data_IF_720158204800
#
_entry.id   IF_720158204800
#
_cell.length_a   1.000
_cell.length_b   1.000
_cell.length_c   1.000
_cell.angle_alpha   90.00
_cell.angle_beta   90.00
_cell.angle_gamma   90.00
#
_symmetry.space_group_name_H-M   'P 1'
#
loop_
_entity.id
_entity.type
_entity.pdbx_description
1 polymer ?
#
# COMPACT_ATOMS: atom_id res chain seq x y z
N UNK A 1 2.33 -27.67 -28.14
CA UNK A 1 3.62 -27.28 -27.50
C UNK A 1 4.24 -26.21 -26.82
N UNK A 2 3.85 -24.85 -27.84
CA UNK A 2 3.99 -23.62 -27.36
C UNK A 2 3.25 -22.94 -26.55
N UNK A 3 2.05 -23.47 -26.01
CA UNK A 3 1.10 -23.21 -24.89
C UNK A 3 2.13 -23.11 -23.37
N UNK A 4 2.75 -24.27 -23.11
CA UNK A 4 3.53 -25.03 -22.39
C UNK A 4 4.28 -23.89 -22.01
N UNK A 5 5.45 -23.41 -23.28
CA UNK A 5 6.35 -22.93 -22.89
C UNK A 5 6.39 -21.37 -22.86
N UNK A 6 4.96 -20.56 -23.19
CA UNK A 6 4.70 -19.23 -23.16
C UNK A 6 4.17 -19.11 -21.50
N UNK A 7 3.07 -20.26 -20.80
CA UNK A 7 3.00 -20.35 -19.02
C UNK A 7 4.57 -20.51 -18.30
N UNK A 8 5.73 -21.07 -18.71
CA UNK A 8 6.67 -21.22 -17.92
C UNK A 8 7.19 -19.44 -18.33
N UNK A 9 7.94 -19.10 -19.52
CA UNK A 9 7.68 -18.19 -19.48
C UNK A 9 7.30 -16.71 -18.59
N UNK A 10 5.73 -16.68 -18.76
CA UNK A 10 5.41 -15.76 -17.69
C UNK A 10 5.24 -16.36 -16.26
N UNK A 11 5.25 -17.57 -16.04
CA UNK A 11 6.01 -17.57 -14.55
C UNK A 11 7.56 -16.86 -14.23
N UNK A 12 8.24 -17.12 -15.07
CA UNK A 12 9.64 -16.89 -15.03
C UNK A 12 9.87 -15.53 -14.83
N UNK A 13 9.03 -14.53 -15.41
CA UNK A 13 8.62 -13.37 -15.50
C UNK A 13 8.13 -13.00 -13.89
N UNK A 14 7.39 -13.41 -13.68
CA UNK A 14 6.72 -13.44 -12.50
C UNK A 14 7.34 -13.34 -11.15
N UNK A 15 8.35 -14.27 -10.93
CA UNK A 15 8.92 -14.86 -10.24
C UNK A 15 10.00 -14.05 -10.34
N UNK A 16 10.74 -12.77 -10.88
CA UNK A 16 11.56 -12.04 -11.21
C UNK A 16 10.89 -10.37 -10.88
N UNK A 17 9.96 -10.61 -10.40
CA UNK A 17 9.32 -9.47 -10.19
C UNK A 17 9.21 -9.50 -8.67
N UNK A 18 10.42 -8.18 -8.24
CA UNK A 18 10.58 -8.34 -6.39
C UNK A 18 8.90 -7.80 -5.92
N UNK A 19 8.28 -8.57 -4.87
CA UNK A 19 7.37 -8.68 -4.56
C UNK A 19 7.04 -7.10 -3.94
N UNK A 20 6.42 -6.82 -4.32
CA UNK A 20 5.63 -4.69 -3.72
C UNK A 20 5.20 -5.56 -2.75
N UNK A 21 5.54 -5.02 -1.48
CA UNK A 21 5.20 -5.53 0.06
C UNK A 21 4.37 -4.68 0.40
N UNK A 22 2.84 -4.42 0.02
CA UNK A 22 1.67 -3.55 -0.24
C UNK A 22 0.72 -4.58 0.25
N UNK A 23 0.12 -4.81 0.76
CA UNK A 23 -1.24 -5.69 1.06
C UNK A 23 -2.35 -4.94 0.78
N UNK A 24 -3.13 -5.23 0.12
CA UNK A 24 -4.35 -4.62 -0.46
C UNK A 24 -4.92 -5.73 0.70
N UNK A 25 -6.38 -5.54 1.03
CA UNK A 25 -7.23 -5.71 2.20
C UNK A 25 -9.05 -5.26 1.63
N UNK A 26 -9.57 -6.16 2.66
CA UNK A 26 -11.13 -6.24 2.04
C UNK A 26 -10.95 -4.81 3.36
N UNK A 27 -10.40 -4.67 4.66
CA UNK A 27 -10.73 -4.39 5.82
C UNK A 27 -9.31 -3.87 6.68
N UNK A 28 -9.37 -3.13 7.10
CA UNK A 28 -7.85 -2.59 7.90
C UNK A 28 -7.80 -3.43 9.17
N UNK A 29 -8.95 -3.84 9.71
CA UNK A 29 -9.73 -4.97 10.68
C UNK A 29 -8.79 -6.09 10.66
N UNK A 30 -8.24 -6.77 9.02
CA UNK A 30 -7.76 -7.73 8.75
C UNK A 30 -6.35 -8.04 9.32
N UNK A 31 -5.65 -6.73 9.28
CA UNK A 31 -4.27 -7.34 9.29
C UNK A 31 -4.76 -5.86 11.06
N UNK A 32 -3.99 -6.64 11.94
CA UNK A 32 -4.19 -6.27 13.65
C UNK A 32 -3.10 -5.06 13.61
N UNK A 33 -2.25 -5.07 12.91
CA UNK A 33 -0.78 -3.81 13.36
C UNK A 33 -1.48 -2.64 12.29
N UNK A 34 -2.55 -2.72 11.05
CA UNK A 34 -2.70 -1.92 10.25
C UNK A 34 -4.18 -1.16 11.05
N UNK A 35 -5.25 -2.09 11.71
CA UNK A 35 -6.09 -1.24 12.65
C UNK A 35 -5.64 -0.43 13.57
N UNK A 36 -4.16 -0.52 14.11
CA UNK A 36 -3.65 0.44 15.23
C UNK A 36 -3.25 1.68 14.70
N UNK A 37 -3.15 2.07 13.53
CA UNK A 37 -2.97 3.31 12.79
C UNK A 37 -4.53 3.81 13.14
N UNK A 38 -5.33 3.54 13.15
CA UNK A 38 -6.70 4.39 13.46
C UNK A 38 -6.99 4.75 14.98
N UNK A 39 -7.64 5.81 15.23
CA UNK A 39 -7.90 6.24 16.37
C UNK A 39 -8.63 5.46 17.02
N UNK A 40 -8.37 5.21 17.98
CA UNK A 40 -9.25 3.70 18.95
C UNK A 40 -9.40 2.60 18.24
N UNK A 41 -8.88 2.12 17.08
CA UNK A 41 -9.12 1.83 15.99
C UNK A 41 -10.19 1.47 15.30
N UNK A 42 -10.81 2.73 14.97
CA UNK A 42 -11.97 3.23 14.12
C UNK A 42 -11.43 4.26 13.00
N UNK A 43 -12.05 3.48 11.96
CA UNK A 43 -11.37 4.28 10.49
C UNK A 43 -12.75 5.44 10.71
N UNK A 44 -12.08 6.81 9.59
CA UNK A 44 -13.08 7.44 9.05
C UNK A 44 -14.18 6.66 8.45
N UNK A 45 -15.37 7.73 8.90
CA UNK A 45 -16.51 8.09 7.72
C UNK A 45 -16.64 8.50 6.53
N UNK A 46 -16.64 8.27 5.52
CA UNK A 46 -16.53 8.66 3.69
C UNK A 46 -17.29 8.60 3.19
N UNK A 47 -19.13 9.71 3.14
CA UNK A 47 -19.89 9.31 2.41
C UNK A 47 -19.62 8.64 1.13
N UNK A 48 -20.16 7.69 0.71
CA UNK A 48 -19.94 6.98 -0.57
C UNK A 48 -19.03 6.29 -1.10
N UNK A 49 -18.03 6.04 -0.06
CA UNK A 49 -16.44 5.69 -0.48
C UNK A 49 -16.19 4.50 0.82
N UNK A 50 -16.24 5.11 1.98
CA UNK A 50 -16.24 4.05 2.97
C UNK A 50 -17.01 4.59 4.20
N UNK A 51 -18.03 3.52 5.15
CA UNK A 51 -18.13 3.50 5.73
C UNK A 51 -18.06 2.45 6.94
N UNK A 52 -17.94 2.19 8.44
CA UNK A 52 -17.47 1.49 9.07
C UNK A 52 -16.79 0.07 9.05
N UNK A 53 -15.64 0.98 8.20
CA UNK A 53 -14.11 0.33 7.79
C UNK A 53 -14.51 -0.80 6.33
N UNK A 54 -15.92 -0.33 5.50
CA UNK A 54 -16.52 -1.03 4.44
C UNK A 54 -16.55 -0.30 3.56
N UNK A 55 -15.60 -0.46 2.04
CA UNK A 55 -15.58 -0.05 0.99
C UNK A 55 -16.95 -0.05 0.11
N UNK A 56 -17.27 1.03 -0.23
CA UNK A 56 -18.62 0.78 -1.11
C UNK A 56 -18.40 0.58 -2.37
N UNK A 57 -16.86 0.95 -2.88
CA UNK A 57 -17.20 0.93 -4.52
C UNK A 57 -15.55 0.20 -4.85
N UNK A 58 -15.38 -1.13 -4.54
CA UNK A 58 -13.90 -1.90 -4.19
C UNK A 58 -13.18 -1.97 -5.66
N UNK A 59 -14.24 -1.89 -7.15
CA UNK A 59 -13.58 -1.52 -8.43
C UNK A 59 -12.51 0.01 -8.34
N UNK A 60 -13.14 0.62 -7.64
CA UNK A 60 -12.03 1.93 -7.50
C UNK A 60 -11.41 2.25 -6.25
N UNK A 61 -11.82 2.35 -4.89
CA UNK A 61 -11.08 2.38 -3.62
C UNK A 61 -10.57 1.33 -2.91
N UNK A 62 -9.46 1.06 -2.67
CA UNK A 62 -8.48 0.09 -2.32
C UNK A 62 -8.18 0.30 -0.92
N UNK A 63 -8.28 -0.47 0.25
CA UNK A 63 -7.80 -0.13 1.13
C UNK A 63 -6.15 -0.86 1.21
N UNK A 64 -5.26 -0.24 1.89
CA UNK A 64 -3.68 -0.61 1.74
C UNK A 64 -3.47 -0.49 2.96
N UNK A 65 -2.79 -1.65 3.51
CA UNK A 65 -1.94 -1.77 4.55
C UNK A 65 -0.35 -2.03 3.94
N UNK A 66 0.60 -0.57 4.23
CA UNK A 66 1.69 -0.55 3.71
C UNK A 66 2.56 -0.81 4.51
N UNK A 67 3.27 -1.84 3.81
CA UNK A 67 4.33 -3.03 4.59
C UNK A 67 6.00 -2.44 3.51
N UNK A 68 6.44 -2.24 4.88
CA UNK A 68 8.18 -1.92 4.16
C UNK A 68 9.06 -2.54 5.07
N UNK A 69 10.07 -3.53 4.85
CA UNK A 69 10.84 -4.11 5.30
C UNK A 69 10.17 -5.17 6.50
N UNK A 70 9.35 -5.97 5.73
CA UNK A 70 8.48 -6.81 6.58
C UNK A 70 7.60 -6.15 8.17
N UNK A 71 7.69 -4.96 7.93
CA UNK A 71 7.07 -4.18 9.11
C UNK A 71 5.78 -3.11 8.26
N UNK A 72 4.79 -3.08 8.57
CA UNK A 72 3.72 -2.53 8.68
C UNK A 72 3.38 -0.73 8.90
N UNK A 73 3.43 0.00 8.35
CA UNK A 73 4.16 1.50 8.31
C UNK A 73 2.98 2.27 8.73
N UNK A 74 2.08 1.67 7.63
CA UNK A 74 0.55 2.88 7.18
C UNK A 74 -0.53 2.41 6.94
N UNK A 75 -1.77 2.83 6.77
CA UNK A 75 -2.90 2.53 6.12
C UNK A 75 -3.05 3.27 5.12
N UNK A 76 -3.22 3.41 4.16
CA UNK A 76 -3.89 3.77 2.98
C UNK A 76 -5.36 3.94 2.64
N UNK A 77 -5.98 4.33 2.11
CA UNK A 77 -6.99 4.48 1.16
C UNK A 77 -6.89 4.95 0.11
N UNK A 78 -6.57 4.26 -1.15
CA UNK A 78 -6.62 4.39 -2.26
C UNK A 78 -7.46 4.46 -3.34
N UNK A 79 -7.47 6.07 -4.08
CA UNK A 79 -8.53 5.69 -5.50
C UNK A 79 -7.91 5.86 -6.42
N UNK A 80 -7.86 4.24 -7.09
CA UNK A 80 -7.29 3.48 -8.28
C UNK A 80 -7.46 4.74 -9.31
N UNK A 81 -8.68 5.21 -9.68
CA UNK A 81 -8.81 5.73 -11.02
C UNK A 81 -8.37 7.01 -11.21
N UNK A 82 -8.10 8.12 -9.95
CA UNK A 82 -7.74 9.39 -9.97
C UNK A 82 -5.79 8.92 -9.33
N UNK A 83 -5.58 7.69 -9.05
CA UNK A 83 -4.24 7.55 -8.74
C UNK A 83 -3.77 8.14 -7.46
N UNK A 84 -4.40 8.45 -6.44
CA UNK A 84 -4.03 9.67 -5.10
C UNK A 84 -4.54 9.09 -3.87
N UNK A 85 -3.85 8.80 -3.02
CA UNK A 85 -4.62 8.36 -1.50
C UNK A 85 -5.68 9.38 -1.19
N UNK A 86 -6.97 9.02 -1.14
CA UNK A 86 -7.78 9.63 0.05
C UNK A 86 -7.20 10.34 1.09
N UNK A 87 -7.00 8.84 2.06
CA UNK A 87 -6.57 9.53 3.48
C UNK A 87 -5.26 8.29 3.75
N UNK A 88 -4.11 8.66 4.39
CA UNK A 88 -3.47 7.49 5.40
C UNK A 88 -3.60 8.44 6.85
N UNK A 89 -3.55 6.63 7.20
CA UNK A 89 -3.79 6.93 8.92
C UNK A 89 -1.82 6.17 9.32
N UNK A 90 -1.99 6.41 10.26
CA UNK A 90 0.35 6.22 10.95
C UNK A 90 0.14 6.60 12.45
N UNK A 91 0.83 5.88 13.60
CA UNK A 91 1.02 6.21 14.99
C UNK A 91 1.89 6.94 14.38
N UNK A 92 2.10 8.70 15.37
CA UNK A 92 3.15 9.48 15.19
C UNK A 92 4.26 8.95 16.65
N UNK A 93 5.41 8.59 16.25
CA UNK A 93 6.25 7.95 17.22
C UNK A 93 7.39 8.78 17.64
N UNK A 94 7.19 10.47 17.54
CA UNK A 94 8.01 11.76 17.93
C UNK A 94 8.51 12.04 16.86
N UNK A 95 9.15 13.03 16.71
CA UNK A 95 9.93 13.63 16.38
C UNK A 95 11.80 13.72 15.81
N UNK A 96 12.50 13.99 15.00
CA UNK A 96 13.78 13.75 14.79
C UNK A 96 14.04 15.44 14.34
N UNK A 97 14.95 15.91 14.24
CA UNK A 97 15.29 17.14 13.77
C UNK A 97 15.59 17.17 12.32
N UNK A 98 15.00 17.67 11.75
CA UNK A 98 14.77 18.10 9.80
C UNK A 98 14.27 16.79 9.26
N UNK A 99 14.39 17.10 8.04
CA UNK A 99 14.09 15.91 6.69
C UNK A 99 15.13 15.03 6.87
N UNK A 100 15.02 13.75 6.85
CA UNK A 100 16.24 12.49 6.94
C UNK A 100 16.46 13.08 5.26
N UNK A 101 17.99 12.86 5.02
CA UNK A 101 19.20 12.48 4.18
C UNK A 101 18.12 10.91 3.82
N UNK A 102 16.78 11.04 2.96
CA UNK A 102 16.87 9.72 2.28
C UNK A 102 16.12 9.86 0.98
N UNK A 103 16.79 9.41 0.08
CA UNK A 103 15.58 9.40 -1.63
C UNK A 103 14.68 9.57 -1.19
N UNK A 104 13.76 10.06 -2.14
CA UNK A 104 12.66 10.15 -2.27
C UNK A 104 11.58 8.20 -2.74
N UNK A 105 11.10 7.77 -2.08
CA UNK A 105 10.40 6.51 -2.23
C UNK A 105 8.85 6.58 -2.98
N UNK A 106 8.62 5.93 -4.18
CA UNK A 106 7.57 5.99 -4.79
C UNK A 106 6.94 4.60 -4.80
N UNK A 107 5.78 4.20 -4.15
CA UNK A 107 4.87 3.41 -4.12
C UNK A 107 4.14 2.90 -5.36
N UNK A 108 3.83 1.51 -5.91
CA UNK A 108 4.22 1.16 -5.25
C UNK A 108 5.81 0.78 -5.86
N UNK A 109 6.73 0.50 -4.90
CA UNK A 109 8.33 0.48 -4.45
C UNK A 109 8.74 -0.94 -5.71
N UNK A 110 8.56 -0.97 -6.69
CA UNK A 110 8.30 -2.12 -7.91
C UNK A 110 9.75 -0.93 -9.07
N UNK A 111 10.59 -0.16 -8.81
CA UNK A 111 12.06 0.01 -8.83
C UNK A 111 12.81 -0.15 -8.46
N UNK A 112 13.85 -0.53 -8.96
CA UNK A 112 15.29 -0.27 -8.63
C UNK A 112 15.40 0.88 -7.77
N UNK A 113 15.99 1.25 -6.28
CA UNK A 113 16.29 2.64 -5.60
C UNK A 113 17.23 3.03 -6.87
N UNK A 114 16.96 3.93 -7.99
CA UNK A 114 17.74 4.74 -9.03
C UNK A 114 17.65 6.50 -7.84
N UNK A 115 18.54 6.03 -6.62
CA UNK A 115 19.10 7.78 -6.69
C UNK A 115 19.78 8.73 -7.76
N UNK A 116 19.40 8.93 -8.46
CA UNK A 116 19.96 9.90 -9.37
C UNK A 116 18.80 10.60 -9.99
N UNK A 117 18.08 11.88 -9.07
CA UNK A 117 17.80 13.01 -10.00
C UNK A 117 17.96 14.19 -8.61
N UNK A 118 19.65 14.44 -9.23
CA UNK A 118 19.75 15.69 -9.04
C UNK A 118 19.95 15.88 -10.45
#
# INVERSE_FOLDING_TARGET
>A
MMGVLNHLSTLLLLSLLPPALSRVVEKFSDVSQCKNFFMQGTTPNLPGILYDGIVKNEGRYKPICQLFKNIYRFATLYDTTNRIPVFSAYTFTGNISGRPDKCWMIEPQVGLMLCHIT
#
